data_IF_323849222789
#
_entry.id   IF_323849222789
#
_cell.length_a   1.000
_cell.length_b   1.000
_cell.length_c   1.000
_cell.angle_alpha   90.00
_cell.angle_beta   90.00
_cell.angle_gamma   90.00
#
_symmetry.space_group_name_H-M   'P 1'
#
loop_
_entity.id
_entity.type
_entity.pdbx_description
1 polymer ?
#
# COMPACT_ATOMS: atom_id res chain seq x y z
N UNK A 1 4.98 32.56 7.62
CA UNK A 1 4.07 32.07 7.24
C UNK A 1 4.43 30.58 5.91
N UNK A 2 3.90 29.92 6.15
CA UNK A 2 3.70 28.49 5.82
C UNK A 2 3.26 28.12 4.59
N UNK A 3 4.49 27.86 3.46
CA UNK A 3 3.72 26.86 2.25
C UNK A 3 3.71 25.84 2.17
N UNK A 4 2.79 25.15 2.56
CA UNK A 4 2.81 23.98 2.64
C UNK A 4 2.50 22.43 1.26
N UNK A 5 2.71 23.82 0.06
CA UNK A 5 3.43 23.06 -1.13
C UNK A 5 4.37 22.25 -0.66
N UNK A 6 5.69 22.75 -0.03
CA UNK A 6 6.59 21.84 -0.22
C UNK A 6 6.77 20.26 0.18
N UNK A 7 5.14 19.66 1.30
CA UNK A 7 5.26 18.64 1.01
C UNK A 7 5.00 17.94 -0.36
N UNK A 8 5.01 18.62 -1.16
CA UNK A 8 4.83 17.77 -2.37
C UNK A 8 6.02 17.46 -3.41
N UNK A 9 6.71 17.87 -2.46
CA UNK A 9 8.59 17.35 -3.31
C UNK A 9 9.52 15.90 -2.22
N UNK A 10 8.46 15.69 -0.99
CA UNK A 10 8.46 14.82 -0.61
C UNK A 10 8.21 13.22 -1.44
N UNK A 11 9.18 12.52 -1.33
CA UNK A 11 9.63 11.18 -2.53
C UNK A 11 8.87 10.60 -1.93
N UNK A 12 7.54 9.85 -2.59
CA UNK A 12 6.28 8.66 -1.87
C UNK A 12 6.34 7.56 -3.07
N UNK A 13 6.27 6.35 -2.76
CA UNK A 13 5.80 5.35 -4.38
C UNK A 13 4.47 5.10 -3.76
N UNK A 14 3.69 3.83 -4.92
CA UNK A 14 2.96 3.50 -4.73
C UNK A 14 2.55 1.94 -4.72
N UNK A 15 1.92 1.54 -4.02
CA UNK A 15 1.30 0.47 -3.17
C UNK A 15 0.00 0.18 -3.24
N UNK A 16 0.10 -0.86 -2.88
CA UNK A 16 -1.07 -1.64 -2.66
C UNK A 16 -0.59 -2.44 -1.25
N UNK A 17 -1.54 -1.93 -0.65
CA UNK A 17 -2.01 -2.63 0.89
C UNK A 17 -2.99 -3.07 0.87
N UNK A 18 -2.43 -4.42 1.49
CA UNK A 18 -3.78 -5.59 2.11
C UNK A 18 -3.69 -5.58 3.26
N UNK A 19 -5.25 -6.34 3.63
CA UNK A 19 -5.50 -7.12 4.92
C UNK A 19 -6.62 -7.86 4.89
N UNK A 20 -6.74 -9.20 5.88
CA UNK A 20 -7.85 -9.29 5.55
C UNK A 20 -9.28 -8.79 5.50
N UNK A 21 -10.06 -8.96 4.50
CA UNK A 21 -11.14 -8.64 3.93
C UNK A 21 -11.32 -7.37 3.33
N UNK A 22 -9.70 -6.92 2.85
CA UNK A 22 -9.90 -5.78 1.83
C UNK A 22 -8.39 -5.06 1.76
N UNK A 23 -8.10 -3.41 0.99
CA UNK A 23 -6.97 -3.04 0.82
C UNK A 23 -7.18 -2.16 0.07
N UNK A 24 -6.32 -0.92 -0.01
CA UNK A 24 -6.24 -0.18 -0.95
C UNK A 24 -4.83 0.91 -1.35
N UNK A 25 -5.00 2.01 -2.22
CA UNK A 25 -3.54 2.42 -2.62
C UNK A 25 -3.26 2.93 -1.47
N UNK A 26 -1.77 3.14 -1.25
CA UNK A 26 -0.90 3.90 -0.43
C UNK A 26 -0.12 4.37 -0.74
N UNK A 27 0.80 5.16 -0.61
CA UNK A 27 2.02 6.34 -0.99
C UNK A 27 2.73 6.66 0.08
N UNK A 28 2.66 6.42 1.20
CA UNK A 28 3.35 6.64 2.74
C UNK A 28 4.07 5.88 3.04
N UNK A 29 4.53 4.72 2.67
CA UNK A 29 5.23 3.93 3.15
C UNK A 29 6.83 4.19 3.77
N UNK A 30 7.76 3.73 4.36
CA UNK A 30 8.74 4.04 5.19
C UNK A 30 9.58 3.10 5.69
N UNK A 31 10.61 2.43 5.38
CA UNK A 31 11.35 1.82 6.60
C UNK A 31 12.02 2.51 7.75
N UNK A 32 11.90 2.28 8.79
CA UNK A 32 11.97 3.19 10.14
C UNK A 32 13.15 2.49 10.60
N UNK A 33 13.66 1.43 10.58
CA UNK A 33 14.68 0.45 11.24
C UNK A 33 15.48 -0.41 10.17
N UNK A 34 16.45 -1.04 10.95
CA UNK A 34 17.19 -2.30 9.92
C UNK A 34 17.24 -3.13 10.71
N UNK A 35 18.32 -4.41 10.19
CA UNK A 35 18.26 -5.53 10.77
C UNK A 35 17.57 -6.53 9.62
N UNK A 36 17.41 -7.29 10.98
CA UNK A 36 17.04 -8.78 10.69
C UNK A 36 15.43 -8.72 10.63
N UNK A 37 14.72 -7.78 11.59
CA UNK A 37 13.49 -7.50 12.01
C UNK A 37 12.89 -6.21 11.46
N UNK A 38 13.05 -6.05 10.12
CA UNK A 38 13.00 -4.37 10.14
C UNK A 38 11.63 -3.38 10.20
N UNK A 39 10.93 -2.26 11.25
CA UNK A 39 10.21 -1.61 10.92
C UNK A 39 9.70 -1.27 9.59
N UNK A 40 8.31 -1.20 9.47
CA UNK A 40 7.48 -0.74 8.49
C UNK A 40 6.16 -0.04 8.88
N UNK A 41 6.67 1.22 8.54
CA UNK A 41 5.64 2.29 9.16
C UNK A 41 4.73 2.46 7.44
N UNK A 42 3.27 2.84 7.53
CA UNK A 42 2.55 3.22 6.58
C UNK A 42 1.31 3.79 7.37
N UNK A 43 1.21 4.89 5.99
CA UNK A 43 0.33 5.91 6.81
C UNK A 43 -1.22 5.89 6.18
N UNK A 44 -2.71 5.66 6.60
CA UNK A 44 -3.64 5.26 5.82
C UNK A 44 -4.92 6.18 6.24
N UNK A 45 -5.41 6.80 5.72
CA UNK A 45 -6.53 7.93 5.19
C UNK A 45 -7.60 7.04 6.21
N UNK A 46 -8.12 7.94 7.70
CA UNK A 46 -9.23 7.42 8.83
C UNK A 46 -10.36 7.03 7.96
N UNK A 47 -10.77 8.03 6.63
CA UNK A 47 -12.34 7.99 6.23
C UNK A 47 -12.03 6.67 4.94
N UNK A 48 -10.84 5.87 5.49
CA UNK A 48 -10.70 5.04 4.32
C UNK A 48 -11.23 3.57 4.87
N UNK A 49 -12.18 2.30 4.05
CA UNK A 49 -12.50 1.49 5.34
C UNK A 49 -10.89 0.04 5.29
N UNK A 50 -10.01 0.70 4.85
CA UNK A 50 -8.88 -0.49 5.01
C UNK A 50 -8.78 0.14 6.49
N UNK A 51 -8.29 1.31 6.67
CA UNK A 51 -7.93 1.75 8.21
C UNK A 51 -8.67 0.99 9.42
N UNK A 52 -10.26 0.90 9.48
CA UNK A 52 -11.34 -0.09 10.34
C UNK A 52 -10.72 -1.39 10.17
N UNK A 53 -10.39 -1.88 9.02
CA UNK A 53 -10.18 -3.60 8.70
C UNK A 53 -8.27 -3.70 9.28
N UNK A 54 -7.74 -2.63 9.49
CA UNK A 54 -6.65 -2.62 10.53
C UNK A 54 -6.27 -2.69 11.50
N UNK A 55 -7.48 -2.06 12.09
CA UNK A 55 -7.75 -1.74 13.47
C UNK A 55 -8.18 -3.11 14.30
N UNK A 56 -8.75 -3.79 13.22
CA UNK A 56 -8.90 -4.97 14.24
C UNK A 56 -8.37 -6.67 13.78
N UNK A 57 -7.30 -6.35 12.91
CA UNK A 57 -6.02 -7.49 11.73
C UNK A 57 -5.18 -6.85 12.95
N UNK A 58 -4.11 -8.06 12.74
CA UNK A 58 -3.10 -7.84 13.22
C UNK A 58 -1.62 -7.86 12.74
N UNK A 59 -2.01 -8.24 11.08
CA UNK A 59 -1.03 -7.95 10.03
C UNK A 59 -1.89 -7.41 8.80
N UNK A 60 -0.64 -6.58 7.76
CA UNK A 60 -1.15 -6.23 6.46
C UNK A 60 -0.07 -6.78 5.73
N UNK A 61 0.04 -6.53 4.21
CA UNK A 61 0.81 -6.71 3.69
C UNK A 61 1.13 -4.96 2.66
N UNK A 62 2.13 -5.18 2.42
CA UNK A 62 2.70 -4.07 1.15
C UNK A 62 2.55 -4.55 0.05
N UNK A 63 2.60 -4.55 -1.30
CA UNK A 63 3.06 -5.23 -2.43
C UNK A 63 3.52 -3.75 -3.32
N UNK A 64 4.59 -4.12 -4.02
CA UNK A 64 5.36 -2.51 -4.23
C UNK A 64 4.92 -3.06 -6.00
N UNK A 65 4.20 -1.81 -6.16
CA UNK A 65 3.65 -1.45 -7.53
C UNK A 65 5.21 -1.07 -8.26
N UNK A 66 5.17 -1.46 -9.93
CA UNK A 66 6.26 -1.51 -10.58
C UNK A 66 5.47 -0.25 -11.91
N UNK A 67 6.14 0.61 -12.50
CA UNK A 67 5.91 1.36 -13.52
C UNK A 67 4.99 0.59 -14.88
N UNK A 68 5.01 -0.36 -14.98
CA UNK A 68 4.35 -1.53 -15.92
C UNK A 68 3.31 -2.24 -15.23
N UNK A 69 2.56 -1.65 -14.27
CA UNK A 69 1.92 -2.71 -13.29
C UNK A 69 0.28 -2.37 -13.77
N UNK A 70 -0.62 -3.53 -14.17
CA UNK A 70 -1.50 -3.54 -14.42
C UNK A 70 -2.85 -2.29 -13.56
N UNK A 71 -3.35 -1.96 -14.61
CA UNK A 71 -3.82 -0.67 -14.24
C UNK A 71 -5.23 -1.12 -13.15
N UNK A 72 -5.54 -2.05 -13.65
CA UNK A 72 -6.74 -2.98 -12.96
C UNK A 72 -6.93 -2.67 -11.26
N UNK A 73 -5.36 -2.46 -11.29
CA UNK A 73 -5.20 -2.70 -9.67
C UNK A 73 -5.17 -1.36 -8.85
N UNK A 74 -4.75 -0.46 -9.58
CA UNK A 74 -4.55 1.09 -9.38
C UNK A 74 -5.97 1.78 -9.05
N UNK A 75 -7.29 1.11 -10.19
CA UNK A 75 -8.80 1.65 -10.27
C UNK A 75 -9.48 0.57 -9.33
N UNK A 76 -8.78 -0.51 -8.80
CA UNK A 76 -9.71 -1.51 -8.32
C UNK A 76 -9.36 -1.06 -6.57
N UNK A 77 -8.23 -0.78 -6.09
CA UNK A 77 -7.70 -0.18 -5.11
C UNK A 77 -7.82 0.76 -4.53
N UNK A 78 -7.99 1.85 -5.80
CA UNK A 78 -7.35 3.21 -5.11
C UNK A 78 -8.97 3.89 -5.54
N UNK A 79 -9.81 3.41 -6.25
CA UNK A 79 -11.13 3.94 -6.65
C UNK A 79 -12.13 3.26 -5.72
N UNK A 80 -12.29 2.25 -5.51
CA UNK A 80 -13.49 1.70 -4.88
C UNK A 80 -13.06 1.39 -3.15
N UNK A 81 -14.14 1.07 -2.26
CA UNK A 81 -14.34 1.06 -1.12
C UNK A 81 -14.55 -0.91 -1.13
N UNK A 82 -13.10 -1.20 -0.25
CA UNK A 82 -13.42 -2.65 0.54
C UNK A 82 -14.86 -2.81 0.80
N UNK A 83 -15.42 -1.79 1.47
CA UNK A 83 -16.76 -1.96 1.92
C UNK A 83 -17.96 -2.32 1.12
N UNK A 84 -17.51 -2.10 0.30
CA UNK A 84 -18.99 -1.70 -1.42
C UNK A 84 -18.29 -3.29 -2.36
N UNK A 85 -17.23 -4.05 -2.46
CA UNK A 85 -16.60 -4.97 -3.20
C UNK A 85 -15.83 -5.71 -2.49
N UNK A 86 -15.66 -6.41 -3.10
CA UNK A 86 -14.52 -7.92 -3.19
C UNK A 86 -13.38 -7.50 -4.16
N UNK A 87 -12.35 -6.70 -3.21
CA UNK A 87 -11.52 -5.94 -4.35
C UNK A 87 -10.51 -7.26 -5.29
N UNK A 88 -10.36 -8.61 -4.33
CA UNK A 88 -9.79 -9.99 -4.62
C UNK A 88 -10.78 -10.30 -5.67
N UNK A 89 -11.49 -10.44 -5.98
CA UNK A 89 -11.97 -10.67 -7.17
C UNK A 89 -11.53 -9.99 -8.23
N UNK A 90 -11.08 -8.78 -8.97
CA UNK A 90 -11.15 -8.02 -9.90
C UNK A 90 -9.41 -8.12 -10.13
N UNK A 91 -8.90 -8.90 -9.11
CA UNK A 91 -7.16 -8.83 -9.65
C UNK A 91 -6.89 -10.49 -9.12
N UNK A 92 -5.76 -10.85 -9.60
CA UNK A 92 -5.05 -12.26 -9.15
C UNK A 92 -4.22 -11.81 -7.99
N UNK A 93 -4.19 -12.78 -7.47
CA UNK A 93 -3.70 -12.58 -6.20
C UNK A 93 -3.12 -13.82 -5.51
N UNK A 94 -1.83 -13.79 -4.39
CA UNK A 94 -1.82 -15.25 -4.09
C UNK A 94 -1.66 -15.24 -2.27
N UNK A 95 -2.43 -15.73 -1.53
CA UNK A 95 -2.46 -15.89 -0.18
C UNK A 95 -1.61 -16.64 0.20
N UNK A 96 -0.65 -15.98 1.14
CA UNK A 96 0.51 -15.85 2.16
C UNK A 96 0.41 -15.07 3.01
N UNK A 97 0.29 -16.09 4.55
CA UNK A 97 0.02 -15.94 5.83
C UNK A 97 -1.42 -14.64 6.00
N UNK A 98 -2.25 -15.66 5.50
CA UNK A 98 -3.61 -15.46 5.49
C UNK A 98 -4.07 -14.13 4.83
N UNK A 99 -3.25 -13.42 3.84
CA UNK A 99 -3.34 -12.08 3.10
C UNK A 99 -3.41 -11.91 1.90
N UNK A 100 -3.80 -11.86 1.02
CA UNK A 100 -3.63 -11.70 -0.31
C UNK A 100 -2.82 -10.81 -0.84
N UNK A 101 -1.76 -11.40 -1.88
CA UNK A 101 -1.18 -10.79 -1.93
C UNK A 101 -0.91 -10.19 -3.65
N UNK A 102 -0.40 -9.48 -3.82
CA UNK A 102 -0.84 -9.27 -5.47
C UNK A 102 0.40 -9.37 -6.36
N UNK A 103 -0.19 -10.48 -7.27
CA UNK A 103 0.52 -11.19 -8.16
C UNK A 103 1.24 -10.25 -9.25
N UNK A 104 0.74 -9.12 -9.30
CA UNK A 104 0.97 -8.47 -10.41
C UNK A 104 2.03 -7.15 -9.82
N UNK A 105 2.93 -7.39 -9.23
CA UNK A 105 3.89 -6.22 -8.36
C UNK A 105 5.44 -6.91 -8.38
N UNK A 106 5.68 -5.81 -7.65
CA UNK A 106 7.61 -5.94 -7.87
C UNK A 106 8.28 -7.01 -6.73
N UNK A 107 6.92 -7.27 -5.84
CA UNK A 107 7.30 -7.97 -4.51
C UNK A 107 6.53 -7.94 -3.45
N UNK A 108 6.30 -8.14 -2.08
CA UNK A 108 5.44 -8.12 -1.29
C UNK A 108 6.62 -7.79 0.21
N UNK A 109 5.82 -7.21 1.14
CA UNK A 109 6.21 -7.52 2.89
C UNK A 109 4.89 -7.67 3.66
N UNK A 110 4.90 -8.63 3.99
CA UNK A 110 4.14 -9.16 5.53
C UNK A 110 4.72 -8.48 6.71
N UNK A 111 3.78 -7.59 7.53
CA UNK A 111 3.88 -7.10 8.39
C UNK A 111 3.07 -7.03 9.68
N UNK A 112 3.77 -7.57 10.57
CA UNK A 112 2.46 -7.65 12.07
C UNK A 112 2.44 -6.65 12.70
N UNK A 113 1.56 -6.50 12.56
CA UNK A 113 1.25 -4.45 13.48
C UNK A 113 1.80 -4.45 15.13
N UNK A 114 2.37 -3.86 15.34
CA UNK A 114 3.22 -3.22 16.59
C UNK A 114 3.03 -2.53 17.62
N UNK A 115 2.31 -1.00 16.43
CA UNK A 115 2.11 -0.13 17.06
C UNK A 115 1.16 0.48 16.09
N UNK A 116 0.46 1.37 16.96
CA UNK A 116 -0.20 2.57 15.80
C UNK A 116 -0.54 4.21 15.83
N UNK A 117 -0.57 5.00 15.06
CA UNK A 117 -0.75 6.60 16.31
C UNK A 117 -1.52 7.22 15.40
N UNK A 118 -3.03 7.52 15.58
CA UNK A 118 -4.00 8.34 15.02
C UNK A 118 -3.77 9.86 14.96
N UNK A 119 -3.68 10.56 13.92
CA UNK A 119 -3.27 12.03 13.90
C UNK A 119 -4.84 12.58 13.12
N UNK A 120 -4.70 13.91 12.63
CA UNK A 120 -6.17 14.42 12.36
C UNK A 120 -6.58 13.66 11.40
N UNK A 121 -5.66 13.10 9.78
CA UNK A 121 -6.36 12.54 8.90
C UNK A 121 -5.89 10.82 8.56
N UNK A 122 -5.06 10.66 8.99
CA UNK A 122 -4.31 9.19 9.10
C UNK A 122 -4.38 8.84 10.40
N UNK A 123 -3.67 7.36 10.34
CA UNK A 123 -3.44 6.55 11.18
C UNK A 123 -1.66 6.42 11.00
N UNK A 124 -0.68 6.43 11.36
CA UNK A 124 -0.27 5.64 11.60
C UNK A 124 0.69 4.69 11.83
N UNK A 125 0.50 3.19 10.86
CA UNK A 125 0.33 1.90 11.44
C UNK A 125 2.05 1.70 11.28
N UNK A 126 2.42 0.68 12.29
CA UNK A 126 4.21 0.37 12.36
C UNK A 126 4.09 -1.21 12.24
N UNK A 127 4.61 -1.92 11.33
CA UNK A 127 4.37 -3.82 11.41
C UNK A 127 5.92 -3.64 11.55
N UNK A 128 6.21 -5.05 11.85
CA UNK A 128 7.57 -5.78 11.96
C UNK A 128 7.38 -6.59 10.93
N UNK A 129 8.60 -7.02 10.13
CA UNK A 129 8.40 -7.39 9.11
C UNK A 129 8.47 -9.05 9.47
N UNK A 130 7.30 -9.77 8.82
CA UNK A 130 8.08 -11.59 9.11
C UNK A 130 7.97 -12.14 7.75
N UNK A 131 7.70 -11.51 6.37
CA UNK A 131 7.78 -12.66 5.59
C UNK A 131 7.73 -11.06 4.33
N UNK A 132 8.59 -11.44 3.48
CA UNK A 132 8.88 -10.66 2.05
C UNK A 132 9.69 -11.56 1.04
N UNK A 133 9.06 -11.12 -0.45
CA UNK A 133 10.13 -11.81 -1.41
C UNK A 133 9.63 -10.80 -2.38
N UNK A 134 10.68 -10.44 -3.36
CA UNK A 134 10.74 -10.12 -4.81
C UNK A 134 10.80 -11.12 -5.92
N UNK A 135 9.47 -10.52 -6.52
CA UNK A 135 8.88 -10.88 -7.67
C UNK A 135 9.92 -10.89 -9.24
N UNK A 136 9.80 -9.15 -8.76
CA UNK A 136 10.81 -8.71 -10.65
C UNK A 136 11.51 -8.00 -10.03
N UNK A 137 13.15 -7.67 -10.79
CA UNK A 137 13.84 -6.70 -10.36
C UNK A 137 13.60 -5.54 -11.64
N UNK A 138 12.41 -4.43 -11.14
CA UNK A 138 12.26 -4.08 -12.29
C UNK A 138 12.05 -2.37 -11.46
N UNK A 139 11.98 -1.17 -12.19
CA UNK A 139 12.00 -0.19 -11.27
C UNK A 139 10.50 0.19 -10.97
N UNK A 140 10.22 0.70 -9.77
CA UNK A 140 9.53 1.34 -8.97
C UNK A 140 8.40 2.17 -9.39
N UNK A 141 6.97 2.27 -9.07
CA UNK A 141 6.55 3.51 -9.81
C UNK A 141 6.44 4.73 -8.20
N UNK A 142 6.90 5.47 -9.02
CA UNK A 142 6.85 6.97 -7.67
C UNK A 142 5.57 7.21 -7.75
N UNK A 143 5.10 8.04 -6.74
CA UNK A 143 3.40 8.76 -7.06
C UNK A 143 3.89 10.15 -8.19
N UNK A 144 4.62 10.58 -7.70
CA UNK A 144 4.98 11.93 -8.81
C UNK A 144 5.01 11.22 -10.47
N UNK A 145 5.53 9.80 -10.51
CA UNK A 145 5.58 9.25 -12.29
C UNK A 145 4.15 9.11 -12.35
N UNK A 146 3.26 8.61 -11.14
CA UNK A 146 2.03 8.25 -11.48
C UNK A 146 1.10 9.45 -11.43
N UNK A 147 1.36 10.34 -11.23
CA UNK A 147 0.31 11.79 -11.13
C UNK A 147 0.79 12.20 -12.66
N UNK A 148 2.16 12.23 -12.94
CA UNK A 148 2.59 12.59 -14.78
C UNK A 148 1.68 11.87 -15.24
N UNK A 149 1.96 10.86 -15.00
CA UNK A 149 1.32 9.73 -16.56
C UNK A 149 0.06 9.20 -16.45
N UNK A 150 -0.85 9.70 -15.30
CA UNK A 150 -1.73 9.33 -15.05
C UNK A 150 -3.02 8.93 -15.89
N UNK A 151 -2.98 9.85 -17.13
CA UNK A 151 -4.17 9.57 -17.60
C UNK A 151 -3.81 8.51 -18.67
N UNK A 152 -2.51 8.19 -19.11
CA UNK A 152 -2.22 7.40 -20.09
C UNK A 152 -2.45 5.90 -19.39
N UNK A 153 -2.06 5.70 -18.16
CA UNK A 153 -2.27 4.28 -16.89
C UNK A 153 -3.05 3.59 -16.97
N UNK A 154 -4.16 4.95 -16.78
CA UNK A 154 -5.50 4.63 -16.58
C UNK A 154 -6.58 4.35 -17.81
N UNK A 155 -5.61 4.71 -18.95
CA UNK A 155 -6.96 4.37 -20.31
C UNK A 155 -6.11 3.00 -20.42
N UNK A 156 -5.55 2.76 -20.13
CA UNK A 156 -4.87 0.87 -20.87
C UNK A 156 -5.47 0.15 -20.00
#
# INVERSE_FOLDING_TARGET
MKNINITRKITQGMYALTTQNGGCIVDAVSQISFGKNPLISVAVMKNNYTNQLLKTNDKFAISILGKEVNPEIIKTFGFNSSRNINKFERVETTKIEEIEIINNSLGYMICEIVDSIDNDTHTLFIGKLIEADVFEDKEAMSYQYYQEHREEILKA
#
